data_IF_734081998369
#
_entry.id   IF_734081998369
#
_cell.length_a   1.000
_cell.length_b   1.000
_cell.length_c   1.000
_cell.angle_alpha   90.00
_cell.angle_beta   90.00
_cell.angle_gamma   90.00
#
_symmetry.space_group_name_H-M   'P 1'
#
loop_
_entity.id
_entity.type
_entity.pdbx_description
1 polymer ?
#
# COMPACT_ATOMS: atom_id res chain seq x y z
N UNK A 1 -7.40 -3.95 0.77
CA UNK A 1 -8.27 -3.88 2.15
C UNK A 1 -8.11 -2.92 2.87
N UNK A 2 -9.45 -2.24 4.00
CA UNK A 2 -9.21 -1.09 4.39
C UNK A 2 -9.99 -1.31 6.50
N UNK A 3 -9.19 -0.87 6.51
CA UNK A 3 -9.30 -0.28 8.49
C UNK A 3 -10.67 -1.23 9.76
N UNK A 4 -9.85 -2.01 10.40
CA UNK A 4 -9.65 -1.46 11.65
C UNK A 4 -8.19 -1.51 12.13
N UNK A 5 -7.97 -0.88 12.90
CA UNK A 5 -6.50 -0.82 13.63
C UNK A 5 -6.36 -0.87 14.48
N UNK A 6 -4.85 -1.12 15.23
CA UNK A 6 -4.82 -1.31 16.74
C UNK A 6 -3.20 -1.63 16.54
N UNK A 7 -2.27 -0.40 16.88
CA UNK A 7 -0.90 0.30 17.20
C UNK A 7 -0.22 -1.40 17.55
N UNK A 8 0.52 -2.04 16.67
CA UNK A 8 0.87 -3.16 16.58
C UNK A 8 2.67 -2.73 17.13
N UNK A 9 2.95 -2.84 18.29
CA UNK A 9 4.24 -3.00 18.95
C UNK A 9 5.39 -2.87 18.49
N UNK A 10 5.88 -2.62 17.40
CA UNK A 10 7.60 -3.33 16.75
C UNK A 10 7.43 -3.88 15.42
N UNK A 11 6.14 -3.62 14.38
CA UNK A 11 5.90 -3.98 13.19
C UNK A 11 6.43 -2.93 12.33
N UNK A 12 6.61 -1.60 12.70
CA UNK A 12 7.67 -0.76 12.11
C UNK A 12 8.90 -1.14 12.33
N UNK A 13 9.57 -1.54 13.16
CA UNK A 13 11.11 -1.45 13.79
C UNK A 13 11.44 -2.96 12.56
N UNK A 14 10.49 -3.87 12.48
CA UNK A 14 10.65 -5.09 11.91
C UNK A 14 10.70 -4.94 10.15
N UNK A 15 10.02 -3.75 10.03
CA UNK A 15 9.99 -3.51 8.27
C UNK A 15 11.34 -2.46 7.78
N UNK A 16 11.24 -1.69 8.64
CA UNK A 16 12.07 -0.47 8.44
C UNK A 16 13.48 -1.57 9.01
N UNK A 17 13.92 -2.19 9.66
CA UNK A 17 15.42 -2.61 10.18
C UNK A 17 15.43 -3.95 8.61
N UNK A 18 14.36 -3.86 7.90
CA UNK A 18 14.43 -4.73 6.87
C UNK A 18 15.04 -4.15 5.04
N UNK A 19 15.40 -2.92 5.41
CA UNK A 19 16.33 -2.09 4.71
C UNK A 19 17.60 -3.42 4.25
N UNK A 20 17.11 -4.30 2.94
CA UNK A 20 18.31 -4.91 2.26
C UNK A 20 18.23 -6.49 1.79
N UNK A 21 16.85 -6.76 1.67
CA UNK A 21 16.92 -8.09 1.00
C UNK A 21 17.19 -7.91 -0.43
N UNK A 22 18.22 -7.27 -0.94
CA UNK A 22 18.50 -7.78 -2.26
C UNK A 22 20.15 -7.10 -1.93
N UNK A 23 20.84 -8.19 -2.12
CA UNK A 23 21.71 -8.40 -3.15
C UNK A 23 22.71 -10.32 -3.31
N UNK A 24 22.34 -10.85 -1.85
CA UNK A 24 23.35 -11.81 -1.92
C UNK A 24 22.68 -12.82 -1.18
N UNK A 25 21.40 -13.00 -1.12
CA UNK A 25 20.88 -13.68 0.36
C UNK A 25 20.35 -15.04 -1.14
N UNK A 26 21.22 -16.27 -1.23
CA UNK A 26 21.04 -17.27 -2.26
C UNK A 26 19.98 -17.61 -1.74
N UNK A 27 19.27 -17.89 -3.16
CA UNK A 27 17.65 -17.91 -3.18
C UNK A 27 17.37 -19.20 -2.32
N UNK A 28 18.08 -20.48 -2.00
CA UNK A 28 18.18 -21.53 -1.11
C UNK A 28 17.32 -21.56 -0.20
N UNK A 29 18.21 -19.94 0.67
CA UNK A 29 18.09 -19.67 1.72
C UNK A 29 16.65 -18.78 1.85
N UNK A 30 15.80 -17.96 0.84
CA UNK A 30 14.55 -17.87 0.87
C UNK A 30 13.50 -18.73 0.69
N UNK A 31 13.72 -19.36 -0.31
CA UNK A 31 13.17 -20.89 0.23
C UNK A 31 12.53 -21.57 1.16
N UNK A 32 13.75 -21.76 2.17
CA UNK A 32 13.60 -22.20 3.22
C UNK A 32 12.01 -21.85 4.30
N UNK A 33 12.08 -22.78 5.52
CA UNK A 33 10.79 -22.61 6.48
C UNK A 33 10.88 -21.20 6.97
N UNK A 34 9.94 -20.54 7.60
CA UNK A 34 10.23 -19.35 8.17
C UNK A 34 10.64 -19.41 9.80
N UNK A 35 11.27 -18.53 9.67
CA UNK A 35 12.02 -18.17 11.01
C UNK A 35 10.80 -18.31 12.44
N UNK A 36 11.39 -18.98 13.55
CA UNK A 36 10.52 -19.33 14.71
C UNK A 36 9.87 -17.63 15.15
N UNK A 37 10.70 -16.50 14.77
CA UNK A 37 10.58 -15.17 14.87
C UNK A 37 9.69 -14.43 14.05
N UNK A 38 9.62 -15.01 12.86
CA UNK A 38 8.14 -14.86 11.98
C UNK A 38 7.02 -15.56 12.20
N UNK A 39 6.86 -16.73 12.65
CA UNK A 39 6.22 -17.40 12.99
C UNK A 39 5.32 -16.90 14.42
N UNK A 40 5.96 -16.63 15.55
CA UNK A 40 5.70 -16.05 16.43
C UNK A 40 4.89 -14.59 16.30
N UNK A 41 5.35 -13.65 15.19
CA UNK A 41 4.76 -12.87 14.80
C UNK A 41 3.81 -12.81 13.92
N UNK A 42 3.38 -13.31 12.99
CA UNK A 42 2.46 -13.91 12.27
C UNK A 42 1.81 -14.09 12.85
N UNK A 43 1.53 -15.02 14.18
CA UNK A 43 0.41 -15.71 14.59
C UNK A 43 -0.06 -13.97 15.62
N UNK A 44 0.51 -13.42 15.91
CA UNK A 44 0.49 -12.18 17.09
C UNK A 44 -0.55 -11.68 15.32
N UNK A 45 -0.05 -11.48 14.78
CA UNK A 45 -0.75 -10.21 14.25
C UNK A 45 -2.13 -10.79 13.37
N UNK A 46 -1.71 -12.21 12.90
CA UNK A 46 -3.20 -12.88 13.05
C UNK A 46 -4.79 -12.64 13.66
N UNK A 47 -4.45 -12.67 14.87
CA UNK A 47 -4.78 -12.44 16.18
C UNK A 47 -5.35 -10.30 16.20
N UNK A 48 -4.77 -9.96 15.86
CA UNK A 48 -5.10 -8.23 15.85
C UNK A 48 -5.32 -7.98 14.26
N UNK A 49 -4.98 -8.36 13.58
CA UNK A 49 -5.05 -8.00 12.45
C UNK A 49 -6.08 -9.04 11.28
N UNK A 50 -7.38 -9.59 11.60
CA UNK A 50 -7.74 -10.34 11.17
C UNK A 50 -8.40 -10.36 9.57
N UNK A 51 -8.37 -9.29 8.92
CA UNK A 51 -8.74 -8.97 7.48
C UNK A 51 -7.29 -8.86 6.70
N UNK A 52 -5.78 -9.24 6.94
CA UNK A 52 -5.18 -9.63 6.23
C UNK A 52 -5.08 -11.12 5.82
N UNK A 53 -6.15 -11.84 6.30
CA UNK A 53 -6.51 -13.20 5.63
C UNK A 53 -6.95 -13.42 4.47
N UNK A 54 -7.37 -11.80 4.22
CA UNK A 54 -7.95 -11.45 2.63
C UNK A 54 -7.26 -11.17 1.72
N UNK A 55 -6.02 -11.03 1.91
CA UNK A 55 -4.89 -10.70 0.98
C UNK A 55 -4.08 -11.79 0.64
N UNK A 56 -3.65 -11.74 -0.77
CA UNK A 56 -2.75 -12.82 -2.08
C UNK A 56 -1.52 -13.39 -0.78
N UNK A 57 -1.42 -12.02 -0.16
CA UNK A 57 0.05 -12.85 0.50
C UNK A 57 -0.34 -13.33 1.86
N UNK A 58 -1.15 -13.63 1.97
CA UNK A 58 -1.82 -14.49 2.99
C UNK A 58 -1.80 -15.52 2.45
N UNK A 59 -2.91 -16.22 1.35
CA UNK A 59 -2.95 -17.35 0.63
C UNK A 59 -1.85 -17.80 0.05
N UNK A 60 -1.02 -16.70 -0.50
CA UNK A 60 0.76 -17.32 -0.62
C UNK A 60 1.37 -17.92 0.57
N UNK A 61 1.30 -17.54 1.44
CA UNK A 61 1.89 -18.37 2.76
C UNK A 61 1.26 -19.47 3.19
N UNK A 62 -0.25 -19.07 3.02
CA UNK A 62 -0.89 -20.57 3.10
C UNK A 62 -0.34 -21.89 2.29
N UNK A 63 -0.44 -21.58 1.49
CA UNK A 63 -0.29 -22.43 0.69
C UNK A 63 1.44 -22.61 0.57
N UNK A 64 2.45 -22.00 0.66
CA UNK A 64 3.96 -21.82 0.69
C UNK A 64 4.44 -21.30 1.60
N UNK A 65 4.50 -21.89 2.91
CA UNK A 65 4.91 -20.96 3.63
C UNK A 65 6.97 -21.10 4.03
N UNK A 66 6.82 -19.88 3.38
CA UNK A 66 8.71 -19.93 3.26
C UNK A 66 9.14 -18.46 4.02
N UNK A 67 9.91 -18.33 4.06
CA UNK A 67 11.06 -17.19 4.65
C UNK A 67 10.18 -15.92 3.68
N UNK A 68 10.28 -15.68 2.34
CA UNK A 68 9.75 -14.91 1.95
C UNK A 68 8.39 -14.61 1.89
N UNK A 69 7.57 -15.49 1.76
CA UNK A 69 6.34 -15.53 2.08
C UNK A 69 5.58 -14.96 3.35
N UNK A 70 6.12 -15.43 4.13
CA UNK A 70 5.90 -14.95 5.88
C UNK A 70 6.82 -13.42 6.02
N UNK A 71 7.56 -13.44 5.08
CA UNK A 71 8.21 -11.91 4.93
C UNK A 71 7.28 -10.89 4.19
N UNK A 72 6.97 -11.19 3.31
CA UNK A 72 5.58 -10.37 2.41
C UNK A 72 4.67 -10.27 2.90
N UNK A 73 3.80 -11.35 3.98
CA UNK A 73 2.63 -11.32 4.91
C UNK A 73 3.06 -10.10 6.25
N UNK A 74 4.06 -9.83 6.65
CA UNK A 74 4.72 -9.19 8.11
C UNK A 74 4.69 -7.70 6.75
N UNK A 75 5.05 -7.89 5.72
CA UNK A 75 4.98 -6.68 5.53
C UNK A 75 3.54 -5.83 4.51
N UNK A 76 2.88 -6.76 4.36
CA UNK A 76 1.10 -6.51 4.01
C UNK A 76 0.55 -6.32 5.07
N UNK A 77 0.64 -6.75 6.33
CA UNK A 77 0.17 -6.51 7.68
C UNK A 77 0.75 -4.84 8.25
N UNK A 78 2.09 -4.87 8.05
CA UNK A 78 2.46 -3.33 8.44
C UNK A 78 1.88 -2.45 7.07
N UNK A 79 1.39 -2.24 5.96
CA UNK A 79 1.27 -1.76 5.17
C UNK A 79 -0.20 -1.24 4.85
N UNK A 80 -1.13 -2.11 5.47
CA UNK A 80 -2.39 -2.15 5.58
C UNK A 80 -2.96 -1.58 7.20
N UNK A 81 -1.97 -1.33 7.83
CA UNK A 81 -1.54 -0.58 9.33
C UNK A 81 -1.44 0.47 9.11
N UNK A 82 -1.72 1.85 8.63
CA UNK A 82 -0.50 2.94 8.42
C UNK A 82 -0.60 3.84 10.16
N UNK A 83 -1.93 3.56 10.42
CA UNK A 83 -1.62 3.93 11.84
C UNK A 83 -0.84 3.16 13.25
N UNK A 84 0.22 2.16 12.48
CA UNK A 84 1.84 1.56 13.25
C UNK A 84 2.42 2.76 12.83
N UNK A 85 2.73 3.42 12.21
CA UNK A 85 3.79 4.48 12.05
C UNK A 85 3.43 5.33 13.00
N UNK A 86 4.65 6.49 13.28
CA UNK A 86 4.73 7.32 14.05
C UNK A 86 3.90 8.41 13.79
N UNK A 87 3.96 8.87 12.34
CA UNK A 87 3.09 9.66 11.82
C UNK A 87 2.59 9.49 10.11
N UNK A 88 1.86 10.42 9.61
CA UNK A 88 1.57 9.95 8.27
C UNK A 88 3.06 10.17 7.71
N UNK A 89 3.62 10.91 7.75
CA UNK A 89 4.72 11.89 6.94
C UNK A 89 6.30 10.48 7.01
N UNK A 90 5.91 9.77 7.82
CA UNK A 90 6.64 8.17 7.90
C UNK A 90 5.96 7.36 7.08
N UNK A 91 4.89 7.08 7.03
CA UNK A 91 4.13 6.09 6.04
C UNK A 91 4.19 6.47 4.59
N UNK A 92 3.84 8.02 4.65
CA UNK A 92 4.59 8.50 2.98
C UNK A 92 5.31 8.00 2.60
N UNK A 93 6.96 8.21 3.56
CA UNK A 93 8.50 8.05 3.13
C UNK A 93 8.43 6.57 3.04
N UNK A 94 7.52 6.09 3.91
CA UNK A 94 7.90 4.47 3.82
C UNK A 94 7.61 4.28 2.11
N UNK A 95 6.80 4.09 1.54
CA UNK A 95 5.76 3.88 0.62
C UNK A 95 6.63 4.44 -0.39
N UNK A 96 7.06 5.58 -0.67
CA UNK A 96 7.95 6.20 -1.68
C UNK A 96 8.86 6.02 -2.01
N UNK A 97 10.19 5.18 -0.71
CA UNK A 97 11.31 5.17 -0.37
C UNK A 97 11.24 3.56 -0.72
N UNK A 98 10.64 2.64 -0.36
CA UNK A 98 10.76 1.36 -0.31
C UNK A 98 11.42 0.73 -1.39
N UNK A 99 12.57 -0.30 -1.21
CA UNK A 99 12.70 -1.16 -1.92
C UNK A 99 11.23 -2.14 -3.29
N UNK A 100 11.60 -2.15 -4.12
CA UNK A 100 10.62 -2.58 -4.99
C UNK A 100 9.82 -1.33 -5.49
N UNK A 101 9.60 -0.29 -5.27
CA UNK A 101 9.08 0.75 -5.73
C UNK A 101 9.78 1.23 -7.04
N UNK A 102 8.52 1.49 -8.10
CA UNK A 102 9.05 2.13 -9.47
C UNK A 102 8.91 3.22 -9.11
N UNK A 103 9.83 3.95 -9.90
CA UNK A 103 10.19 5.25 -9.66
C UNK A 103 10.03 6.08 -10.66
N UNK A 104 9.01 7.09 -10.89
CA UNK A 104 8.88 8.39 -12.07
C UNK A 104 9.54 8.84 -12.06
N UNK A 105 10.63 9.44 -10.99
CA UNK A 105 11.34 10.92 -10.65
C UNK A 105 12.24 10.19 -9.41
N UNK A 106 13.14 10.82 -8.50
CA UNK A 106 13.67 10.48 -7.44
C UNK A 106 13.28 9.73 -6.74
N UNK A 107 11.93 9.65 -6.41
CA UNK A 107 11.04 8.54 -5.38
C UNK A 107 10.16 7.69 -6.43
N UNK A 108 9.56 7.01 -6.10
CA UNK A 108 8.26 6.27 -5.99
C UNK A 108 6.80 6.69 -6.17
N UNK A 109 6.56 8.02 -5.25
CA UNK A 109 5.61 8.92 -5.35
C UNK A 109 5.12 9.55 -6.48
N UNK A 110 4.26 9.57 -7.04
CA UNK A 110 3.40 10.25 -8.22
C UNK A 110 2.11 10.78 -7.95
N UNK A 111 1.68 11.55 -8.65
CA UNK A 111 0.03 11.95 -8.41
C UNK A 111 -0.60 12.34 -9.90
N UNK A 112 -1.38 13.21 -9.80
CA UNK A 112 -2.06 14.03 -10.61
C UNK A 112 -0.99 14.75 -11.13
N UNK A 113 -0.10 15.64 -10.93
CA UNK A 113 1.10 16.69 -11.36
C UNK A 113 2.17 15.85 -11.61
N UNK A 114 2.99 16.04 -12.56
CA UNK A 114 4.07 15.61 -13.14
C UNK A 114 5.41 15.49 -12.46
N UNK A 115 5.66 16.47 -11.57
CA UNK A 115 6.50 16.63 -10.91
C UNK A 115 6.32 16.65 -9.50
N UNK A 116 6.17 15.48 -8.61
CA UNK A 116 5.48 15.42 -7.37
C UNK A 116 6.96 15.73 -6.39
N UNK A 117 6.44 16.77 -5.51
CA UNK A 117 7.45 16.79 -4.61
C UNK A 117 7.39 15.98 -3.14
N UNK A 118 8.07 14.96 -2.79
CA UNK A 118 8.13 14.28 -1.91
C UNK A 118 8.10 15.25 -0.06
N UNK A 119 8.69 16.35 -0.22
CA UNK A 119 9.14 16.77 0.70
C UNK A 119 7.96 17.99 1.01
N UNK A 120 7.28 18.31 0.02
CA UNK A 120 6.19 19.14 -0.11
C UNK A 120 4.77 18.66 0.65
N UNK A 121 4.47 17.14 -0.32
CA UNK A 121 3.72 16.24 -0.13
C UNK A 121 3.38 15.81 1.58
N UNK A 122 4.69 15.65 1.74
CA UNK A 122 4.81 15.19 3.37
C UNK A 122 4.18 16.29 4.48
N UNK A 123 4.48 17.48 3.96
CA UNK A 123 4.59 18.77 4.61
C UNK A 123 2.64 18.95 4.45
N UNK A 124 2.42 18.96 3.15
CA UNK A 124 0.65 19.13 3.17
C UNK A 124 0.16 17.95 3.94
N UNK A 125 0.49 16.73 4.18
CA UNK A 125 -0.22 15.86 4.59
C UNK A 125 -0.16 15.42 5.94
N UNK A 126 1.07 15.98 6.43
CA UNK A 126 0.83 16.80 8.39
C UNK A 126 -0.04 17.62 8.75
N UNK A 127 -0.46 19.23 7.70
CA UNK A 127 -1.21 19.82 8.17
C UNK A 127 -2.72 19.49 7.78
N UNK A 128 -2.84 18.72 7.08
CA UNK A 128 -4.68 17.76 7.09
C UNK A 128 -4.80 17.84 8.28
N UNK A 129 -6.17 18.30 8.79
CA UNK A 129 -6.95 18.51 9.81
C UNK A 129 -8.26 17.19 9.63
N UNK A 130 -8.04 16.49 8.33
CA UNK A 130 -9.44 15.59 8.02
C UNK A 130 -8.82 14.87 7.78
N UNK A 131 -9.67 13.69 7.37
CA UNK A 131 -8.93 12.05 7.13
C UNK A 131 -8.10 11.76 5.67
N UNK A 132 -7.05 10.86 6.29
CA UNK A 132 -6.50 10.43 5.03
C UNK A 132 -6.85 9.18 5.12
N UNK A 133 -6.80 9.01 3.81
CA UNK A 133 -7.76 7.75 3.21
C UNK A 133 -5.61 7.36 2.58
N UNK A 134 -5.67 5.82 3.01
CA UNK A 134 -4.39 5.66 2.08
C UNK A 134 -4.92 3.81 1.53
N UNK A 135 -5.91 3.67 0.67
CA UNK A 135 -6.00 2.13 0.05
C UNK A 135 -5.16 1.78 -0.71
N UNK A 136 -4.88 0.24 -0.52
CA UNK A 136 -4.08 -0.39 -1.10
C UNK A 136 -5.04 -1.36 -2.44
N UNK A 137 -4.32 -1.24 -3.81
CA UNK A 137 -5.51 -1.83 -4.68
C UNK A 137 -4.19 -3.28 -5.02
N UNK A 138 -4.70 -4.11 -5.14
CA UNK A 138 -3.47 -5.13 -5.60
C UNK A 138 -4.24 -6.00 -6.78
N UNK A 139 -3.70 -6.05 -7.43
CA UNK A 139 -4.28 -7.05 -8.72
C UNK A 139 -3.01 -8.53 -8.94
N UNK A 140 -3.67 -9.60 -9.42
CA UNK A 140 -3.01 -10.89 -9.83
C UNK A 140 -1.93 -9.96 -10.67
N UNK A 141 -0.67 -10.92 -10.66
CA UNK A 141 -0.01 -10.85 -12.07
C UNK A 141 -0.86 -10.63 -13.12
N UNK A 142 -0.87 -12.28 -13.40
CA UNK A 142 -2.07 -12.34 -14.54
C UNK A 142 -2.55 -10.93 -15.08
N UNK A 143 -3.42 -10.47 -13.91
CA UNK A 143 -4.34 -9.39 -14.13
C UNK A 143 -4.09 -8.29 -14.65
N UNK A 144 -2.54 -7.84 -14.10
CA UNK A 144 -2.05 -6.53 -14.48
C UNK A 144 -1.57 -6.61 -15.51
N UNK A 145 -1.34 -7.60 -16.02
CA UNK A 145 -0.29 -7.86 -17.47
C UNK A 145 -1.53 -7.64 -18.25
N UNK A 146 -2.65 -8.63 -18.41
CA UNK A 146 -4.15 -8.51 -19.12
C UNK A 146 -4.68 -6.69 -19.59
N UNK A 147 -4.67 -6.25 -18.36
CA UNK A 147 -4.99 -4.99 -18.20
C UNK A 147 -4.03 -4.00 -18.65
N UNK A 148 -2.54 -4.40 -18.61
CA UNK A 148 -1.72 -3.08 -18.96
C UNK A 148 -1.38 -2.10 -17.78
N UNK A 149 -1.52 -2.92 -16.65
CA UNK A 149 -1.61 -1.89 -15.48
C UNK A 149 -0.47 -2.58 -14.53
N UNK A 150 0.77 -2.89 -15.52
CA UNK A 150 2.08 -3.53 -14.82
C UNK A 150 3.44 -2.47 -14.44
N UNK A 151 2.72 -1.40 -14.78
CA UNK A 151 4.25 -0.42 -14.49
C UNK A 151 3.17 0.93 -13.75
N UNK A 152 4.16 2.02 -13.13
CA UNK A 152 3.65 3.11 -12.45
C UNK A 152 3.04 4.11 -12.97
N UNK A 153 3.77 4.52 -14.68
CA UNK A 153 2.74 5.07 -15.59
C UNK A 153 1.44 4.48 -16.22
N UNK A 154 1.16 3.79 -16.27
CA UNK A 154 -0.15 3.39 -16.31
C UNK A 154 -1.12 3.09 -14.87
N UNK A 155 -0.26 3.02 -13.96
CA UNK A 155 -1.45 3.53 -12.22
C UNK A 155 -1.44 4.48 -12.57
N UNK A 156 -0.63 5.75 -13.06
CA UNK A 156 -0.90 7.13 -13.18
C UNK A 156 -1.91 7.40 -13.71
N UNK A 157 -1.86 6.91 -14.87
CA UNK A 157 -2.38 7.45 -15.92
C UNK A 157 -4.34 6.52 -15.97
N UNK A 158 -4.24 5.68 -15.35
CA UNK A 158 -5.59 5.18 -14.90
C UNK A 158 -6.27 5.75 -13.90
N UNK A 159 -5.54 6.30 -12.86
CA UNK A 159 -6.23 7.16 -12.00
C UNK A 159 -6.92 8.16 -12.23
N UNK A 160 -5.43 8.97 -13.02
CA UNK A 160 -5.90 10.58 -13.83
C UNK A 160 -7.36 10.48 -14.54
N UNK A 161 -7.69 8.91 -15.16
CA UNK A 161 -9.00 8.94 -16.31
C UNK A 161 -9.89 8.94 -15.01
N UNK A 162 -9.63 8.15 -13.76
CA UNK A 162 -10.67 7.42 -12.68
C UNK A 162 -10.72 8.90 -11.90
N UNK A 163 -10.08 9.70 -11.80
CA UNK A 163 -10.13 11.03 -10.51
C UNK A 163 -11.76 11.68 -10.44
N UNK A 164 -12.89 11.92 -11.22
CA UNK A 164 -13.76 11.76 -10.90
C UNK A 164 -14.71 11.06 -10.06
N UNK A 165 -14.66 10.28 -10.76
CA UNK A 165 -15.37 7.97 -9.77
C UNK A 165 -15.00 8.24 -8.56
N UNK A 166 -13.52 8.52 -8.38
CA UNK A 166 -12.83 8.32 -7.37
C UNK A 166 -13.03 9.00 -6.37
N UNK A 167 -13.52 10.51 -6.25
CA UNK A 167 -13.90 11.64 -5.81
C UNK A 167 -15.35 11.64 -4.92
N UNK A 168 -15.98 11.65 -6.25
CA UNK A 168 -17.35 10.89 -6.01
C UNK A 168 -17.40 9.94 -4.59
N UNK A 169 -16.75 8.77 -5.09
CA UNK A 169 -16.33 7.66 -4.44
C UNK A 169 -16.07 7.61 -2.82
N UNK A 170 -15.05 8.51 -2.46
CA UNK A 170 -14.88 9.70 -1.41
C UNK A 170 -15.40 10.33 -0.78
N UNK A 171 -16.49 10.60 -1.27
CA UNK A 171 -17.22 12.16 -0.81
C UNK A 171 -16.26 13.03 -0.68
N UNK A 172 -15.69 13.57 -2.06
CA UNK A 172 -14.65 14.68 -1.65
C UNK A 172 -15.48 15.68 -2.94
N UNK A 173 -15.40 16.66 -2.91
CA UNK A 173 -15.92 17.90 -3.63
C UNK A 173 -14.40 17.57 -4.83
N UNK A 174 -14.43 17.60 -6.13
CA UNK A 174 -13.62 17.46 -6.98
C UNK A 174 -12.41 18.15 -7.05
N UNK A 175 -12.98 19.65 -6.68
CA UNK A 175 -12.07 20.43 -6.67
C UNK A 175 -10.76 20.62 -5.49
N UNK A 176 -11.43 20.07 -4.29
CA UNK A 176 -11.11 19.63 -3.09
C UNK A 176 -10.07 18.63 -3.47
N UNK A 177 -10.66 17.48 -4.39
CA UNK A 177 -9.79 15.86 -4.48
C UNK A 177 -8.52 15.71 -4.73
N UNK A 178 -7.49 15.21 -3.60
CA UNK A 178 -6.34 15.21 -3.96
C UNK A 178 -5.58 13.96 -3.79
N UNK A 179 -4.87 13.29 -4.01
CA UNK A 179 -4.65 11.98 -4.50
C UNK A 179 -3.07 11.68 -4.47
N UNK A 180 -2.32 10.94 -4.08
CA UNK A 180 -0.49 10.54 -4.51
C UNK A 180 -0.97 8.76 -4.64
N UNK A 181 0.03 8.15 -5.45
CA UNK A 181 0.29 6.85 -5.90
C UNK A 181 1.63 6.20 -5.66
N UNK A 182 2.17 5.41 -4.87
CA UNK A 182 3.22 4.76 -4.90
C UNK A 182 3.42 3.11 -5.57
N UNK A 183 3.58 2.91 -6.84
CA UNK A 183 3.73 1.49 -7.55
C UNK A 183 4.29 0.50 -7.32
N UNK A 184 4.09 -0.71 -6.79
CA UNK A 184 5.18 -1.80 -6.29
C UNK A 184 4.79 -2.55 -7.18
N UNK A 185 6.12 -3.12 -7.93
CA UNK A 185 5.86 -3.87 -9.03
C UNK A 185 6.53 -5.47 -8.70
N UNK A 186 5.79 -5.81 -7.32
CA UNK A 186 6.23 -6.96 -6.61
C UNK A 186 5.65 -8.39 -7.44
N UNK A 187 6.27 -9.50 -7.23
CA UNK A 187 6.12 -10.65 -8.46
C UNK A 187 5.11 -11.12 -9.33
N UNK A 188 3.80 -11.87 -8.03
CA UNK A 188 3.19 -12.05 -8.04
C UNK A 188 1.55 -11.28 -7.89
N UNK A 189 2.03 -10.21 -7.33
CA UNK A 189 0.65 -9.10 -7.07
C UNK A 189 1.15 -7.73 -6.62
N UNK A 190 1.41 -7.11 -8.44
CA UNK A 190 1.64 -5.70 -8.11
C UNK A 190 0.92 -4.86 -7.45
N UNK A 191 0.74 -3.55 -7.07
CA UNK A 191 0.34 -3.29 -5.56
C UNK A 191 0.61 -1.87 -5.92
N UNK A 192 -0.45 -0.69 -5.95
CA UNK A 192 -0.41 0.91 -5.38
C UNK A 192 -0.76 1.04 -4.12
N UNK A 193 -0.04 1.79 -3.55
CA UNK A 193 -0.19 2.35 -2.13
C UNK A 193 -0.83 3.62 -2.91
N UNK A 194 -2.17 3.99 -2.03
CA UNK A 194 -2.67 5.57 -2.15
C UNK A 194 -2.96 5.95 -1.08
N UNK A 195 -2.97 7.43 -1.48
CA UNK A 195 -3.22 8.70 -0.28
C UNK A 195 -3.73 9.24 -1.13
N UNK A 196 -5.24 9.65 -0.15
CA UNK A 196 -6.43 10.43 -1.20
C UNK A 196 -7.09 11.34 0.28
N UNK A 197 -6.83 12.34 0.13
CA UNK A 197 -8.10 13.36 0.80
C UNK A 197 -8.70 14.40 0.59
N UNK A 198 -9.31 15.33 1.43
CA UNK A 198 -9.36 16.68 0.90
C UNK A 198 -8.38 17.47 1.30
N UNK A 199 -8.02 18.87 0.43
CA UNK A 199 -7.74 20.06 0.52
C UNK A 199 -8.64 21.09 1.56
N UNK A 200 -9.49 21.07 1.52
CA UNK A 200 -10.90 22.00 2.06
C UNK A 200 -11.35 21.39 3.72
N UNK A 201 -12.50 21.61 3.80
CA UNK A 201 -13.05 21.68 4.84
C UNK A 201 -14.05 19.90 4.70
N UNK A 202 -14.09 18.98 3.37
CA UNK A 202 -14.47 18.00 3.07
C UNK A 202 -14.07 16.91 4.09
N UNK A 203 -14.54 16.03 5.24
CA UNK A 203 -13.92 14.83 5.52
C UNK A 203 -13.51 14.06 5.15
N UNK A 204 -14.56 13.99 3.70
CA UNK A 204 -14.04 12.93 3.02
C UNK A 204 -14.89 11.32 3.52
N UNK A 205 -15.35 10.39 3.12
CA UNK A 205 -16.75 9.56 3.52
C UNK A 205 -16.58 8.18 2.43
N UNK A 206 -15.67 7.35 3.36
CA UNK A 206 -16.29 5.65 2.32
C UNK A 206 -16.82 4.99 3.65
N UNK A 207 -18.10 4.35 2.59
CA UNK A 207 -18.23 2.79 3.27
C UNK A 207 -17.79 1.49 2.84
N UNK A 208 -18.37 0.55 3.45
CA UNK A 208 -17.96 -0.80 2.89
C UNK A 208 -18.74 -1.11 1.23
N UNK A 209 -19.49 -0.61 1.10
CA UNK A 209 -19.79 -0.41 -0.28
C UNK A 209 -19.31 0.01 -1.32
N UNK A 210 -18.66 1.46 -0.69
CA UNK A 210 -17.76 2.11 -1.54
C UNK A 210 -16.08 1.51 -1.77
N UNK A 211 -15.60 1.06 -0.55
CA UNK A 211 -14.70 0.10 -0.95
C UNK A 211 -15.05 -0.73 -2.29
N UNK A 212 -15.85 -1.30 -2.60
CA UNK A 212 -16.56 -2.53 -3.63
C UNK A 212 -16.55 -1.60 -4.76
N UNK A 213 -16.51 -0.62 -4.86
CA UNK A 213 -17.10 0.71 -5.82
C UNK A 213 -15.27 1.11 -6.15
N UNK A 214 -14.67 0.84 -5.43
CA UNK A 214 -13.66 1.72 -6.13
C UNK A 214 -12.97 0.17 -6.25
N UNK A 215 -12.87 -1.05 -5.82
CA UNK A 215 -12.11 -2.44 -6.18
C UNK A 215 -12.60 -2.63 -8.23
N UNK A 216 -13.73 -1.61 -7.96
CA UNK A 216 -14.78 -2.29 -9.63
C UNK A 216 -14.04 -0.97 -9.94
N UNK A 217 -13.40 0.13 -10.30
CA UNK A 217 -12.95 1.13 -10.99
C UNK A 217 -11.75 0.41 -11.54
N UNK A 218 -10.68 -0.68 -10.71
CA UNK A 218 -9.43 -1.26 -10.92
C UNK A 218 -9.76 -2.23 -11.48
N UNK A 219 -10.69 -2.83 -11.64
CA UNK A 219 -11.39 -4.23 -12.50
C UNK A 219 -11.42 -4.32 -13.80
N UNK A 220 -11.75 -3.40 -14.57
CA UNK A 220 -12.41 -2.98 -15.97
C UNK A 220 -10.86 -3.80 -16.67
#
# INVERSE_FOLDING_TARGET
HLKASKKVGGLIDYVAKRKGVDKTVNEQILVGKPTEKQLKFIDKMLSECPDVKKSFEYEDYIENPTKQNASALITTIAENNPDAFVNKETYINYIATRPHVEKLSSHGLFGSEENVNLSEVKKEIENINGVVWTPIISLKREDAERLGYDNADMWRSLIRAKQMELAEIFDIPFDEFKWYGAFHNEAGHPHIHMVVYATGDAKGYITERDIEKVKSVFAN
#
